data_IF_968083210911
#
_entry.id   IF_968083210911
#
_cell.length_a   1.000
_cell.length_b   1.000
_cell.length_c   1.000
_cell.angle_alpha   90.00
_cell.angle_beta   90.00
_cell.angle_gamma   90.00
#
_symmetry.space_group_name_H-M   'P 1'
#
loop_
_entity.id
_entity.type
_entity.pdbx_description
1 polymer ?
#
# COMPACT_ATOMS: atom_id res chain seq x y z
N UNK A 1 -43.67 20.34 32.04
CA UNK A 1 -44.49 22.00 32.31
C UNK A 1 -43.43 23.27 32.08
N UNK A 2 -43.14 23.63 31.01
CA UNK A 2 -42.83 24.75 31.34
C UNK A 2 -42.20 24.99 29.80
N UNK A 3 -42.99 25.87 29.24
CA UNK A 3 -43.20 26.80 27.84
C UNK A 3 -41.78 27.94 27.64
N UNK A 4 -41.34 27.54 26.94
CA UNK A 4 -40.61 28.80 26.58
C UNK A 4 -41.30 29.73 25.29
N UNK A 5 -40.92 31.23 25.16
CA UNK A 5 -41.77 32.04 24.60
C UNK A 5 -41.15 31.92 22.93
N UNK A 6 -42.03 32.16 22.21
CA UNK A 6 -41.58 32.49 20.39
C UNK A 6 -41.82 33.87 20.42
N UNK A 7 -40.61 34.35 19.65
CA UNK A 7 -40.26 35.50 19.05
C UNK A 7 -40.98 35.84 18.36
N UNK A 8 -42.02 37.01 17.59
CA UNK A 8 -42.87 36.99 16.42
C UNK A 8 -41.93 38.37 15.94
N UNK A 9 -40.92 38.28 14.91
CA UNK A 9 -40.86 39.97 14.06
C UNK A 9 -39.37 39.27 13.28
N UNK A 10 -39.50 38.77 12.50
CA UNK A 10 -38.59 39.58 11.39
C UNK A 10 -39.23 39.27 9.79
N UNK A 11 -39.79 40.20 9.72
CA UNK A 11 -40.14 40.22 7.64
C UNK A 11 -39.15 41.61 7.89
N UNK A 12 -38.47 40.90 6.64
CA UNK A 12 -37.45 41.41 5.86
C UNK A 12 -38.11 42.09 4.57
N UNK A 13 -38.40 42.74 3.47
CA UNK A 13 -38.99 42.38 2.58
C UNK A 13 -37.61 42.78 1.29
N UNK A 14 -37.50 42.03 0.45
CA UNK A 14 -36.66 42.48 -0.60
C UNK A 14 -36.95 43.17 -1.29
N UNK A 15 -36.44 44.00 -1.20
CA UNK A 15 -36.64 45.56 -2.36
C UNK A 15 -36.08 44.81 -3.99
N UNK A 16 -37.08 45.06 -4.70
CA UNK A 16 -36.82 44.79 -6.13
C UNK A 16 -36.09 46.01 -6.63
N UNK A 17 -34.61 46.41 -6.90
CA UNK A 17 -33.99 47.02 -7.71
C UNK A 17 -33.06 46.84 -8.58
N UNK A 18 -33.35 47.04 -9.95
CA UNK A 18 -32.77 47.12 -10.94
C UNK A 18 -31.18 46.69 -11.34
N UNK A 19 -31.13 45.54 -12.11
CA UNK A 19 -30.40 44.85 -13.29
C UNK A 19 -30.09 46.10 -14.31
N UNK A 20 -29.16 46.89 -14.20
CA UNK A 20 -28.74 47.57 -15.05
C UNK A 20 -27.00 46.77 -15.88
N UNK A 21 -27.23 46.04 -16.60
CA UNK A 21 -26.34 45.59 -17.53
C UNK A 21 -25.16 46.81 -18.02
N UNK A 22 -23.79 46.85 -18.00
CA UNK A 22 -22.90 47.43 -18.61
C UNK A 22 -21.78 46.26 -18.55
N UNK A 23 -21.99 45.49 -20.37
CA UNK A 23 -20.94 44.82 -20.51
C UNK A 23 -19.52 45.23 -20.79
N UNK A 24 -18.63 44.06 -19.80
CA UNK A 24 -17.42 44.64 -20.13
C UNK A 24 -16.80 43.34 -20.00
N UNK A 25 -16.49 42.88 -21.65
CA UNK A 25 -15.71 41.22 -22.44
C UNK A 25 -14.62 41.93 -21.92
N UNK A 26 -13.79 41.28 -20.28
CA UNK A 26 -12.93 40.88 -20.19
C UNK A 26 -12.13 39.41 -21.20
N UNK A 27 -11.69 39.78 -22.54
CA UNK A 27 -10.74 38.88 -23.16
C UNK A 27 -9.85 37.79 -21.76
N UNK A 28 -10.24 37.00 -21.49
CA UNK A 28 -9.16 36.07 -20.73
C UNK A 28 -8.53 35.44 -21.21
N UNK A 29 -7.40 35.80 -21.69
CA UNK A 29 -6.30 34.91 -21.96
C UNK A 29 -6.35 34.05 -21.59
N UNK A 30 -5.98 32.77 -22.38
CA UNK A 30 -5.59 31.16 -22.03
C UNK A 30 -4.31 31.12 -21.34
N UNK A 31 -3.32 32.00 -20.80
CA UNK A 31 -2.24 31.66 -20.47
C UNK A 31 -2.43 32.11 -18.54
N UNK A 32 -3.09 32.24 -17.72
CA UNK A 32 -3.31 32.52 -16.02
C UNK A 32 -3.82 30.99 -15.59
N UNK A 33 -3.82 29.72 -15.96
CA UNK A 33 -4.47 28.49 -15.70
C UNK A 33 -3.47 27.32 -15.20
N UNK A 34 -2.12 27.76 -15.79
CA UNK A 34 -0.99 26.79 -15.39
C UNK A 34 -0.57 27.04 -14.33
N UNK A 35 -0.25 28.35 -13.68
CA UNK A 35 0.48 29.25 -12.90
C UNK A 35 -0.19 28.67 -11.83
N UNK A 36 -1.50 28.51 -11.26
CA UNK A 36 -2.23 28.51 -10.32
C UNK A 36 -2.15 27.03 -9.41
N UNK A 37 -1.73 26.25 -10.57
CA UNK A 37 -1.48 24.55 -10.22
C UNK A 37 0.10 24.33 -9.79
N UNK A 38 0.89 24.94 -10.04
CA UNK A 38 2.56 24.55 -9.33
C UNK A 38 2.40 25.08 -7.81
N UNK A 39 1.26 25.37 -7.55
CA UNK A 39 1.00 25.59 -5.87
C UNK A 39 1.48 24.38 -5.06
N UNK A 40 2.61 24.49 -4.31
CA UNK A 40 3.17 23.60 -3.08
C UNK A 40 3.05 22.04 -3.91
N UNK A 41 3.70 21.63 -4.39
CA UNK A 41 4.27 20.16 -4.22
C UNK A 41 5.48 19.78 -2.98
N UNK A 42 4.52 18.58 -2.18
CA UNK A 42 4.76 18.73 -1.15
C UNK A 42 6.71 18.10 -1.24
N UNK A 43 7.55 19.00 -0.63
CA UNK A 43 8.96 18.51 -0.75
C UNK A 43 9.47 17.39 -0.19
N UNK A 44 10.48 16.47 -1.06
CA UNK A 44 10.48 15.07 -0.42
C UNK A 44 10.54 15.50 0.82
N UNK A 45 10.37 14.46 1.69
CA UNK A 45 10.77 14.23 3.48
C UNK A 45 12.39 14.37 3.35
N UNK A 46 12.79 15.07 4.25
CA UNK A 46 14.45 15.00 4.46
C UNK A 46 15.16 13.39 4.57
N UNK A 47 13.98 12.67 5.15
CA UNK A 47 14.59 10.91 4.75
C UNK A 47 14.92 10.68 3.14
N UNK A 48 14.56 10.90 2.61
CA UNK A 48 14.77 10.93 0.85
C UNK A 48 16.17 10.61 0.83
N UNK A 49 17.33 11.50 0.78
CA UNK A 49 18.96 11.09 1.06
C UNK A 49 19.39 10.15 1.85
N UNK A 50 19.00 9.54 2.47
CA UNK A 50 19.38 8.66 2.91
C UNK A 50 19.29 7.24 2.67
N UNK A 51 17.89 7.13 2.04
CA UNK A 51 18.37 5.64 1.51
C UNK A 51 18.31 5.28 -0.03
N UNK A 52 19.89 6.12 -0.65
CA UNK A 52 20.11 6.14 -1.87
C UNK A 52 21.10 4.88 -2.12
N UNK A 53 20.47 3.54 -1.72
CA UNK A 53 21.17 2.00 -1.58
C UNK A 53 19.85 1.54 -3.12
N UNK A 54 20.76 0.57 -3.60
CA UNK A 54 20.58 -0.12 -5.23
C UNK A 54 19.32 -0.63 -4.67
N UNK A 55 18.32 -1.17 -5.42
CA UNK A 55 17.13 -2.28 -5.13
C UNK A 55 17.61 -3.52 -4.86
N UNK A 56 18.44 -3.98 -5.32
CA UNK A 56 19.67 -5.14 -4.57
C UNK A 56 20.07 -5.54 -3.64
N UNK A 57 20.57 -4.18 -3.01
CA UNK A 57 21.10 -3.62 -1.88
C UNK A 57 20.33 -4.34 -1.06
N UNK A 58 18.66 -2.89 -1.22
CA UNK A 58 17.68 -3.50 -0.34
C UNK A 58 17.16 -5.16 -0.30
N UNK A 59 17.10 -5.93 -1.29
CA UNK A 59 16.63 -7.18 -1.27
C UNK A 59 17.59 -7.92 -0.72
N UNK A 60 18.93 -7.93 -0.65
CA UNK A 60 20.13 -8.65 0.07
C UNK A 60 20.08 -8.30 1.83
N UNK A 61 19.29 -7.18 2.37
CA UNK A 61 19.59 -6.85 3.33
C UNK A 61 17.97 -7.64 3.88
N UNK A 62 16.99 -7.47 3.43
CA UNK A 62 16.03 -8.35 3.60
C UNK A 62 16.14 -9.83 3.44
N UNK A 63 16.86 -10.37 2.70
CA UNK A 63 16.95 -11.78 2.75
C UNK A 63 17.74 -12.00 3.97
N UNK A 64 18.70 -11.22 4.24
CA UNK A 64 20.00 -11.83 5.58
C UNK A 64 19.19 -11.46 6.73
N UNK A 65 18.19 -10.30 6.54
CA UNK A 65 17.70 -10.67 8.24
C UNK A 65 16.86 -11.64 7.68
N UNK A 66 15.77 -12.13 7.38
CA UNK A 66 15.10 -13.17 7.34
C UNK A 66 16.21 -14.47 7.54
N UNK A 67 17.11 -14.57 7.11
CA UNK A 67 18.19 -15.78 6.93
C UNK A 67 18.27 -16.13 8.85
N UNK A 68 18.59 -14.62 9.29
CA UNK A 68 18.99 -14.46 11.29
C UNK A 68 17.55 -15.06 11.49
N UNK A 69 16.06 -14.81 11.35
CA UNK A 69 15.00 -14.17 11.87
C UNK A 69 14.41 -16.15 11.71
N UNK A 70 14.71 -16.89 10.30
CA UNK A 70 14.55 -18.25 10.85
C UNK A 70 15.29 -19.22 11.12
N UNK A 71 16.68 -18.67 11.63
CA UNK A 71 17.60 -19.37 12.54
C UNK A 71 17.63 -19.20 13.82
N UNK A 72 16.47 -18.71 14.29
CA UNK A 72 16.33 -18.17 15.47
C UNK A 72 17.44 -17.23 16.32
N UNK A 73 17.98 -16.37 15.75
CA UNK A 73 19.38 -15.52 15.65
C UNK A 73 18.99 -13.66 15.26
N UNK A 74 18.04 -13.31 15.56
CA UNK A 74 17.96 -11.65 15.12
C UNK A 74 19.30 -11.06 16.23
N UNK A 75 19.56 -9.73 15.36
CA UNK A 75 19.75 -8.92 15.82
C UNK A 75 19.52 -8.50 16.92
N UNK A 76 20.48 -8.22 18.21
CA UNK A 76 20.27 -7.39 19.55
C UNK A 76 19.64 -6.22 19.39
N UNK A 77 18.54 -5.92 19.44
CA UNK A 77 18.08 -4.55 19.40
C UNK A 77 17.67 -3.69 20.75
N UNK A 78 18.04 -2.14 21.07
CA UNK A 78 17.46 -0.95 21.81
C UNK A 78 16.46 -0.52 21.07
N UNK A 79 15.24 -0.77 21.29
CA UNK A 79 14.07 -0.07 20.43
C UNK A 79 14.06 1.05 20.77
N UNK A 80 15.05 1.69 22.23
CA UNK A 80 14.57 2.72 22.44
C UNK A 80 15.54 3.76 21.72
N UNK A 81 16.44 2.81 20.89
CA UNK A 81 18.08 4.32 20.02
C UNK A 81 17.15 4.43 19.06
N UNK A 82 17.67 5.50 18.81
CA UNK A 82 17.25 6.11 17.40
C UNK A 82 15.85 7.21 17.34
N UNK A 83 14.94 6.71 18.44
CA UNK A 83 13.89 7.39 18.93
C UNK A 83 13.90 8.96 18.23
N UNK A 84 14.75 9.42 18.81
CA UNK A 84 15.12 10.91 18.46
C UNK A 84 15.03 11.62 16.87
N UNK A 85 15.97 10.32 16.43
CA UNK A 85 16.25 10.51 15.17
C UNK A 85 15.12 10.63 14.15
N UNK A 86 14.23 9.32 14.24
CA UNK A 86 12.96 9.39 13.89
C UNK A 86 12.11 10.49 13.73
N UNK A 87 12.06 10.82 14.92
CA UNK A 87 10.82 12.26 14.50
C UNK A 87 11.24 13.10 13.80
N UNK A 88 12.53 13.61 13.37
CA UNK A 88 13.02 13.81 11.50
C UNK A 88 12.59 13.63 10.41
N UNK A 89 12.21 12.18 10.38
CA UNK A 89 11.59 11.82 9.30
C UNK A 89 11.97 10.09 9.31
N UNK A 90 11.72 9.54 8.17
CA UNK A 90 11.39 7.76 8.03
C UNK A 90 12.32 8.05 6.67
N UNK A 91 13.55 6.93 6.81
CA UNK A 91 14.29 6.03 5.68
C UNK A 91 13.91 4.90 5.34
N UNK A 92 12.87 4.18 4.62
CA UNK A 92 12.43 2.97 4.65
C UNK A 92 13.30 2.32 3.41
N UNK A 93 13.77 1.01 3.76
CA UNK A 93 14.89 0.33 2.86
C UNK A 93 13.35 -0.36 1.63
N UNK A 94 12.24 -0.78 2.15
CA UNK A 94 11.86 -1.35 1.36
C UNK A 94 10.08 -0.71 1.61
N UNK A 95 9.37 -1.49 0.88
CA UNK A 95 7.61 -0.99 1.12
C UNK A 95 7.03 -2.70 0.72
N UNK A 96 6.42 -3.38 2.15
CA UNK A 96 6.06 -4.44 1.96
C UNK A 96 4.48 -4.20 1.76
N UNK A 97 4.10 -5.13 1.30
CA UNK A 97 1.93 -5.55 0.98
C UNK A 97 2.17 -6.49 1.49
N UNK A 98 1.84 -6.62 2.65
CA UNK A 98 1.13 -7.95 3.64
C UNK A 98 -0.10 -8.46 3.89
N UNK A 99 -0.56 -9.40 4.03
CA UNK A 99 -1.22 -10.03 4.56
C UNK A 99 -1.51 -9.56 6.30
N UNK A 100 -3.09 -9.25 6.59
CA UNK A 100 -3.77 -8.79 7.59
C UNK A 100 -2.84 -9.85 8.97
N UNK A 101 -3.14 -11.16 8.21
CA UNK A 101 -2.48 -12.63 9.41
C UNK A 101 -1.68 -12.08 10.55
N UNK A 102 -2.32 -12.30 11.89
CA UNK A 102 -1.27 -11.85 13.04
C UNK A 102 0.06 -12.96 13.51
N UNK A 103 -0.15 -13.97 12.16
CA UNK A 103 1.37 -14.67 12.81
C UNK A 103 2.34 -14.11 11.91
N UNK A 104 1.98 -13.29 10.92
CA UNK A 104 3.15 -12.79 10.14
C UNK A 104 3.25 -11.13 10.49
N UNK A 105 4.70 -10.69 10.82
CA UNK A 105 5.05 -9.46 11.21
C UNK A 105 6.26 -8.79 9.77
N UNK A 106 6.24 -8.69 9.16
CA UNK A 106 7.48 -8.17 8.01
C UNK A 106 8.90 -7.76 9.08
N UNK A 107 8.52 -6.91 9.68
CA UNK A 107 10.00 -6.56 10.43
C UNK A 107 10.65 -7.21 11.37
N UNK A 108 9.75 -8.55 11.80
CA UNK A 108 10.20 -9.66 12.63
C UNK A 108 10.79 -10.56 11.76
N UNK A 109 9.84 -10.85 10.25
CA UNK A 109 10.36 -11.73 9.42
C UNK A 109 12.05 -11.58 8.94
N UNK A 110 12.33 -9.97 8.63
CA UNK A 110 13.03 -9.37 7.52
C UNK A 110 14.07 -8.87 9.05
N UNK A 111 13.87 -9.19 9.95
CA UNK A 111 14.83 -8.87 11.44
C UNK A 111 15.25 -7.00 11.13
N UNK A 112 14.04 -6.27 10.74
CA UNK A 112 14.40 -5.15 11.03
C UNK A 112 14.05 -4.03 11.95
N UNK A 113 14.47 -2.80 11.69
CA UNK A 113 14.53 -2.38 13.01
C UNK A 113 12.86 -0.85 12.95
N UNK A 114 12.09 -0.85 13.76
CA UNK A 114 11.34 0.50 13.75
C UNK A 114 11.70 1.55 12.92
N UNK A 115 11.28 1.95 11.39
CA UNK A 115 11.64 2.87 10.57
C UNK A 115 12.22 2.29 8.96
N UNK A 116 12.79 0.84 9.36
CA UNK A 116 13.64 0.42 8.24
C UNK A 116 12.48 -0.07 7.22
N UNK A 117 11.37 -0.46 7.42
CA UNK A 117 10.27 -0.92 6.56
C UNK A 117 9.12 -0.36 6.98
N UNK A 118 7.90 0.22 5.12
CA UNK A 118 6.87 0.95 5.23
C UNK A 118 6.06 -0.32 4.72
N UNK A 119 5.45 -0.55 5.94
CA UNK A 119 4.73 -1.87 5.97
C UNK A 119 2.57 -1.12 5.62
N UNK A 120 2.51 -2.01 4.44
CA UNK A 120 0.66 -2.24 4.36
C UNK A 120 0.32 -3.48 4.47
N UNK A 121 -0.86 -3.41 5.16
CA UNK A 121 -1.45 -4.75 5.60
C UNK A 121 -2.82 -4.97 4.93
N UNK A 122 -3.46 -5.81 4.84
CA UNK A 122 -4.67 -6.48 4.12
C UNK A 122 -4.91 -7.76 4.38
N UNK A 123 -5.96 -8.26 4.50
CA UNK A 123 -6.06 -9.95 4.22
C UNK A 123 -5.89 -10.16 2.82
N UNK A 124 -4.93 -11.35 2.63
CA UNK A 124 -4.99 -11.74 1.15
C UNK A 124 -3.78 -11.11 0.46
N UNK A 125 -3.06 -10.14 1.39
CA UNK A 125 -2.24 -9.02 0.40
C UNK A 125 -2.61 -8.30 -0.94
N UNK A 126 -3.76 -8.29 -0.98
CA UNK A 126 -4.45 -7.85 -2.44
C UNK A 126 -3.61 -6.44 -2.43
N UNK A 127 -4.07 -5.48 -4.02
CA UNK A 127 -3.23 -4.18 -4.01
C UNK A 127 -5.23 -3.17 -4.03
N UNK A 128 -5.17 -2.67 -3.42
CA UNK A 128 -6.51 -1.81 -3.03
C UNK A 128 -5.53 -0.59 -3.99
N UNK A 129 -6.50 0.53 -4.19
CA UNK A 129 -6.31 1.68 -4.23
C UNK A 129 -5.67 2.27 -3.06
N UNK A 130 -5.95 2.31 -2.26
CA UNK A 130 -5.43 3.24 -0.78
C UNK A 130 -4.25 2.44 -0.63
N UNK A 131 -3.97 1.32 -0.55
CA UNK A 131 -2.40 0.40 -0.70
C UNK A 131 -1.63 1.30 -1.74
N UNK A 132 -2.18 1.10 -3.00
CA UNK A 132 -1.33 1.84 -4.15
C UNK A 132 -0.65 3.20 -3.69
N UNK A 133 -1.87 4.41 -3.00
CA UNK A 133 -1.62 5.26 -3.01
C UNK A 133 -0.76 5.42 -2.18
N UNK A 134 -0.78 4.57 -1.12
CA UNK A 134 0.64 4.10 0.31
C UNK A 134 1.88 4.28 -0.23
N UNK A 135 2.43 2.72 -1.32
CA UNK A 135 3.24 2.96 -2.60
C UNK A 135 3.70 4.18 -2.87
N UNK A 136 2.67 4.69 -3.78
CA UNK A 136 2.94 5.88 -4.51
C UNK A 136 3.60 7.14 -3.88
N UNK A 137 3.45 7.17 -2.43
CA UNK A 137 3.78 7.76 -1.55
C UNK A 137 5.18 7.63 -1.22
N UNK A 138 5.40 6.27 -0.45
CA UNK A 138 6.94 5.58 -0.28
C UNK A 138 7.97 5.84 -1.06
N UNK A 139 7.42 5.34 -2.89
CA UNK A 139 8.40 5.56 -3.78
C UNK A 139 8.43 7.16 -4.14
N UNK A 140 7.81 8.42 -4.61
CA UNK A 140 7.95 9.13 -4.69
C UNK A 140 8.57 10.09 -3.41
N UNK A 141 7.98 10.00 -2.34
CA UNK A 141 8.47 11.32 -1.33
C UNK A 141 9.46 10.57 -0.42
N UNK A 142 9.67 9.14 0.02
CA UNK A 142 10.12 8.61 0.60
C UNK A 142 11.67 8.24 0.46
N UNK A 143 11.58 8.12 -0.98
CA UNK A 143 13.02 7.11 -2.24
C UNK A 143 12.72 5.87 -1.93
N UNK A 144 11.85 5.12 -1.78
CA UNK A 144 12.13 3.49 -1.40
C UNK A 144 12.79 2.78 -2.54
N UNK A 145 13.54 2.39 -2.39
CA UNK A 145 14.16 1.71 -3.21
C UNK A 145 13.96 0.18 -4.02
N UNK A 146 12.97 -0.42 -2.95
CA UNK A 146 12.25 -1.64 -3.08
C UNK A 146 10.84 -2.23 -2.18
N UNK A 147 9.77 -2.95 -3.40
CA UNK A 147 8.82 -2.77 -3.20
C UNK A 147 8.31 -4.49 -3.18
N UNK A 148 8.01 -4.80 -2.05
CA UNK A 148 8.08 -6.79 -2.68
C UNK A 148 6.13 -6.91 -2.04
N UNK A 149 5.61 -7.42 -2.29
CA UNK A 149 4.37 -8.32 -2.36
C UNK A 149 5.12 -9.56 -1.38
N UNK A 150 4.61 -9.87 -0.27
CA UNK A 150 4.74 -11.02 0.79
C UNK A 150 3.17 -11.82 0.85
N UNK A 151 3.12 -12.97 0.25
CA UNK A 151 2.38 -13.87 1.14
C UNK A 151 2.99 -14.75 2.37
N UNK A 152 1.71 -15.64 2.39
CA UNK A 152 1.95 -16.72 3.53
C UNK A 152 1.75 -17.74 3.21
N UNK A 153 2.26 -18.33 4.01
CA UNK A 153 1.87 -20.40 3.99
C UNK A 153 0.41 -20.29 4.77
N UNK A 154 -0.55 -20.90 4.12
CA UNK A 154 -1.62 -20.93 5.38
C UNK A 154 -2.75 -20.03 5.33
N UNK A 155 -2.64 -19.50 4.33
CA UNK A 155 -3.53 -17.49 4.27
C UNK A 155 -5.10 -18.09 4.18
N UNK A 156 -5.62 -18.01 5.25
CA UNK A 156 -6.80 -18.15 5.20
C UNK A 156 -7.78 -17.23 4.08
N UNK A 157 -7.58 -16.14 3.98
CA UNK A 157 -8.37 -15.21 2.87
C UNK A 157 -8.26 -15.90 1.17
N UNK A 158 -7.33 -16.42 1.25
CA UNK A 158 -6.79 -17.38 -0.09
C UNK A 158 -8.08 -18.64 -0.33
N UNK A 159 -7.98 -19.06 1.11
CA UNK A 159 -8.68 -20.18 1.63
C UNK A 159 -10.31 -20.73 1.00
N UNK A 160 -10.01 -18.71 1.65
CA UNK A 160 -11.65 -18.71 1.18
C UNK A 160 -12.20 -18.37 0.22
N UNK A 161 -11.13 -17.48 -0.53
CA UNK A 161 -11.03 -17.95 -1.87
C UNK A 161 -11.49 -18.79 -2.87
N UNK A 162 -10.62 -19.97 -2.34
CA UNK A 162 -11.02 -21.28 -3.22
C UNK A 162 -12.34 -21.99 -2.66
N UNK A 163 -12.75 -21.55 -1.35
CA UNK A 163 -14.18 -22.28 -0.64
C UNK A 163 -15.02 -21.89 -1.59
N UNK A 164 -15.36 -20.59 -1.59
CA UNK A 164 -16.37 -19.50 -2.59
C UNK A 164 -15.94 -20.17 -4.17
N UNK A 165 -15.28 -20.34 -4.27
CA UNK A 165 -14.88 -20.58 -5.95
C UNK A 165 -15.95 -21.57 -6.49
N UNK A 166 -14.96 -22.89 -5.26
CA UNK A 166 -15.58 -24.38 -5.87
C UNK A 166 -17.09 -24.56 -5.01
N UNK A 167 -16.79 -24.31 -3.46
CA UNK A 167 -18.54 -25.21 -2.82
C UNK A 167 -19.31 -23.83 -2.81
N UNK A 168 -19.11 -22.74 -3.58
CA UNK A 168 -20.24 -21.77 -3.43
C UNK A 168 -20.59 -20.66 -2.07
N UNK A 169 -18.77 -20.63 -1.11
CA UNK A 169 -19.28 -20.37 0.26
C UNK A 169 -20.00 -19.25 0.12
N UNK A 170 -20.86 -19.18 0.97
CA UNK A 170 -21.66 -17.49 1.23
C UNK A 170 -21.06 -16.78 1.94
N UNK A 171 -20.04 -15.60 1.84
CA UNK A 171 -19.26 -14.69 2.95
C UNK A 171 -20.06 -13.58 2.91
N UNK A 172 -20.07 -13.27 4.75
CA UNK A 172 -21.02 -12.16 4.98
C UNK A 172 -20.30 -10.73 5.07
N UNK A 173 -21.27 -10.06 5.28
CA UNK A 173 -20.40 -8.60 4.76
C UNK A 173 -19.65 -8.15 3.49
N UNK A 174 -18.77 -7.11 4.12
CA UNK A 174 -18.04 -6.61 3.19
C UNK A 174 -16.85 -7.55 2.28
N UNK A 175 -17.13 -9.08 3.24
CA UNK A 175 -15.86 -10.19 2.68
C UNK A 175 -16.22 -10.61 1.12
N UNK A 176 -17.01 -10.76 0.42
CA UNK A 176 -16.78 -10.86 -0.59
C UNK A 176 -16.71 -10.21 -1.41
N UNK A 177 -16.15 -9.11 -1.85
CA UNK A 177 -15.22 -7.74 -2.44
C UNK A 177 -13.77 -8.25 -2.27
N UNK A 178 -12.98 -8.50 -0.89
CA UNK A 178 -12.24 -8.54 -0.37
C UNK A 178 -11.50 -10.22 -1.15
N UNK A 179 -12.50 -10.67 -0.91
CA UNK A 179 -12.42 -12.19 -1.23
C UNK A 179 -12.30 -12.57 -2.84
N UNK A 180 -13.42 -12.15 -3.57
CA UNK A 180 -13.42 -11.66 -4.75
C UNK A 180 -12.17 -11.34 -5.65
N UNK A 181 -11.54 -10.51 -4.95
CA UNK A 181 -10.09 -9.85 -5.81
C UNK A 181 -8.87 -10.09 -5.99
N UNK A 182 -9.23 -11.96 -4.98
CA UNK A 182 -8.23 -13.53 -4.75
C UNK A 182 -8.95 -14.15 -6.10
N UNK A 183 -10.33 -14.22 -6.60
CA UNK A 183 -10.64 -15.61 -7.28
C UNK A 183 -9.26 -15.59 -8.92
N UNK A 184 -9.17 -14.36 -9.19
CA UNK A 184 -8.22 -15.05 -10.81
C UNK A 184 -7.26 -15.74 -10.28
N UNK A 185 -6.35 -15.44 -9.00
CA UNK A 185 -5.32 -16.20 -8.68
C UNK A 185 -5.95 -17.78 -8.29
N UNK A 186 -7.10 -17.77 -8.23
CA UNK A 186 -7.51 -19.70 -7.77
C UNK A 186 -7.35 -19.82 -9.15
N UNK A 187 -8.28 -19.44 -10.26
CA UNK A 187 -8.39 -19.98 -11.26
C UNK A 187 -7.30 -20.31 -12.10
N UNK A 188 -6.22 -18.93 -12.16
CA UNK A 188 -4.60 -19.36 -12.03
C UNK A 188 -4.42 -20.77 -11.69
N UNK A 189 -4.04 -20.74 -10.78
CA UNK A 189 -3.59 -22.11 -10.14
C UNK A 189 -4.32 -23.41 -10.07
N UNK A 190 -5.32 -23.40 -10.06
CA UNK A 190 -6.35 -24.97 -10.88
C UNK A 190 -5.96 -25.33 -11.98
N UNK A 191 -5.57 -24.14 -12.75
CA UNK A 191 -4.65 -24.85 -14.18
C UNK A 191 -2.91 -25.73 -13.98
N UNK A 192 -2.63 -25.63 -12.88
CA UNK A 192 -0.86 -26.20 -12.78
C UNK A 192 -1.84 -27.34 -12.28
N UNK A 193 -0.68 -28.37 -12.73
CA UNK A 193 -0.83 -29.46 -12.58
C UNK A 193 0.33 -30.63 -11.43
N UNK A 194 0.94 -29.52 -10.97
CA UNK A 194 1.77 -29.65 -9.38
C UNK A 194 1.45 -28.77 -8.39
N UNK A 195 2.16 -29.68 -7.17
CA UNK A 195 1.73 -28.57 -6.20
C UNK A 195 0.43 -28.71 -5.43
N UNK A 196 -0.32 -28.21 -4.30
CA UNK A 196 -2.06 -28.14 -3.91
C UNK A 196 -2.04 -26.94 -4.14
N UNK A 197 -3.39 -26.83 -4.29
CA UNK A 197 -4.23 -25.54 -4.88
C UNK A 197 -4.02 -24.10 -3.88
N UNK A 198 -3.61 -24.69 -2.45
CA UNK A 198 -4.13 -23.36 -1.95
C UNK A 198 -2.51 -22.31 -2.10
N UNK A 199 -1.10 -23.76 -1.85
CA UNK A 199 -0.07 -22.94 -2.07
C UNK A 199 0.33 -22.19 -2.97
N UNK A 200 -0.23 -22.73 -4.94
CA UNK A 200 -0.37 -22.66 -5.59
C UNK A 200 -1.44 -21.21 -6.24
N UNK A 201 -2.16 -21.38 -5.14
CA UNK A 201 -3.38 -19.79 -4.89
C UNK A 201 -2.44 -18.77 -4.55
N UNK A 202 -1.43 -19.13 -3.56
CA UNK A 202 -0.94 -18.30 -2.74
C UNK A 202 0.17 -17.57 -3.77
N UNK A 203 0.65 -18.09 -4.07
CA UNK A 203 2.02 -17.56 -5.07
C UNK A 203 1.36 -17.15 -6.67
N UNK A 204 1.02 -17.38 -7.03
CA UNK A 204 -0.43 -16.56 -8.17
C UNK A 204 -0.84 -15.49 -7.67
N UNK A 205 -1.48 -15.35 -6.55
CA UNK A 205 -1.82 -13.98 -5.98
C UNK A 205 -0.57 -13.02 -5.31
N UNK A 206 0.44 -13.68 -4.95
CA UNK A 206 1.79 -12.34 -5.19
C UNK A 206 2.03 -12.20 -6.71
N UNK A 207 1.82 -13.22 -7.33
CA UNK A 207 2.41 -12.67 -9.23
C UNK A 207 1.91 -11.80 -9.44
N UNK A 208 0.39 -11.55 -9.24
CA UNK A 208 -0.52 -11.29 -9.73
C UNK A 208 -0.29 -9.70 -8.72
N UNK A 209 -0.18 -9.03 -7.64
CA UNK A 209 -0.03 -8.35 -7.09
C UNK A 209 1.02 -7.73 -7.19
N UNK A 210 2.23 -8.31 -7.43
CA UNK A 210 3.59 -8.01 -8.26
C UNK A 210 3.07 -7.45 -9.62
N UNK A 211 2.63 -8.16 -10.74
CA UNK A 211 2.27 -7.82 -12.21
C UNK A 211 1.23 -6.59 -11.89
N UNK A 212 0.51 -6.21 -10.96
CA UNK A 212 -0.04 -4.84 -10.85
C UNK A 212 0.69 -3.41 -10.62
N UNK A 213 1.44 -4.13 -9.57
CA UNK A 213 2.14 -2.92 -9.26
C UNK A 213 3.31 -2.52 -10.29
N UNK A 214 3.34 -2.75 -11.20
CA UNK A 214 4.34 -3.08 -12.44
C UNK A 214 4.23 -2.37 -13.39
N UNK A 215 2.48 -2.09 -13.68
CA UNK A 215 2.02 -0.83 -14.14
C UNK A 215 0.90 -0.54 -13.39
N UNK A 216 1.04 -0.02 -12.57
CA UNK A 216 0.72 0.94 -11.71
C UNK A 216 1.08 2.34 -12.25
N UNK A 217 0.37 2.96 -13.06
CA UNK A 217 0.39 4.19 -13.68
C UNK A 217 0.17 5.48 -12.77
N UNK A 218 0.51 6.54 -12.61
CA UNK A 218 1.99 7.41 -13.13
C UNK A 218 3.10 6.68 -12.12
N UNK A 219 2.96 6.41 -11.04
CA UNK A 219 4.14 6.97 -10.11
C UNK A 219 5.33 6.02 -10.14
N UNK A 220 4.36 4.42 -9.83
CA UNK A 220 5.09 2.88 -9.33
C UNK A 220 5.78 2.76 -10.76
N UNK A 221 4.67 2.71 -11.85
CA UNK A 221 5.25 1.93 -12.92
C UNK A 221 6.71 3.13 -13.46
N UNK A 222 6.64 4.19 -13.92
CA UNK A 222 7.25 4.88 -14.34
C UNK A 222 8.58 4.99 -13.19
N UNK A 223 8.70 4.37 -11.95
CA UNK A 223 9.60 4.52 -11.36
C UNK A 223 10.40 2.90 -11.77
N UNK A 224 9.58 2.02 -11.53
CA UNK A 224 9.87 0.46 -12.29
C UNK A 224 10.48 0.67 -13.87
N UNK A 225 9.80 0.99 -14.31
CA UNK A 225 10.83 1.43 -15.88
C UNK A 225 11.74 1.92 -15.90
N UNK A 226 11.75 3.15 -15.15
CA UNK A 226 13.39 3.94 -15.13
C UNK A 226 14.46 3.26 -14.02
N UNK A 227 14.09 1.95 -13.69
CA UNK A 227 15.07 1.26 -12.53
C UNK A 227 15.46 1.64 -11.49
N UNK A 228 14.81 3.08 -11.62
CA UNK A 228 14.54 3.29 -9.80
C UNK A 228 14.43 2.44 -8.64
N UNK A 229 13.55 1.75 -8.61
CA UNK A 229 12.80 0.47 -7.79
C UNK A 229 12.77 -0.54 -8.62
N UNK A 230 12.97 -1.63 -7.36
CA UNK A 230 12.39 -2.96 -7.99
C UNK A 230 11.39 -3.72 -7.48
N UNK A 231 10.69 -4.26 -7.81
CA UNK A 231 9.18 -5.08 -7.62
C UNK A 231 8.99 -6.29 -7.73
N UNK A 232 8.93 -7.27 -6.60
CA UNK A 232 9.20 -8.52 -6.11
C UNK A 232 8.16 -9.14 -5.27
N UNK A 233 7.87 -10.23 -5.90
CA UNK A 233 7.35 -10.83 -5.31
C UNK A 233 7.76 -12.21 -4.01
N UNK A 234 7.41 -12.35 -2.73
CA UNK A 234 7.71 -13.38 -1.81
C UNK A 234 6.64 -14.35 -1.33
N UNK A 235 6.62 -15.56 -0.30
CA UNK A 235 6.11 -16.13 0.45
C UNK A 235 6.87 -16.58 1.54
N UNK A 236 6.39 -15.86 3.02
CA UNK A 236 6.81 -16.67 4.30
C UNK A 236 5.94 -17.88 4.70
N UNK A 237 7.19 -18.93 4.83
CA UNK A 237 6.63 -20.21 5.46
C UNK A 237 6.48 -19.77 6.79
N UNK A 238 5.21 -19.82 7.64
CA UNK A 238 4.84 -19.87 8.74
C UNK A 238 5.43 -21.23 9.66
N UNK A 239 5.74 -22.70 9.26
CA UNK A 239 6.29 -23.20 10.10
C UNK A 239 7.42 -23.20 9.97
N UNK A 240 8.41 -22.40 9.34
CA UNK A 240 9.85 -22.89 9.05
C UNK A 240 10.36 -21.11 9.23
N UNK A 241 9.40 -19.77 9.29
CA UNK A 241 10.02 -18.07 9.55
C UNK A 241 10.62 -17.99 8.05
N UNK A 242 11.03 -19.07 6.69
CA UNK A 242 11.25 -18.35 5.81
C UNK A 242 10.83 -17.61 4.55
N UNK A 243 11.46 -17.02 4.07
CA UNK A 243 10.57 -16.29 2.63
C UNK A 243 11.63 -16.60 1.77
N UNK A 244 11.18 -17.14 1.23
CA UNK A 244 11.06 -17.35 -0.54
C UNK A 244 11.18 -16.59 -1.59
N UNK A 245 11.47 -16.32 -2.47
CA UNK A 245 11.52 -15.56 -4.05
C UNK A 245 10.54 -16.03 -4.85
N UNK A 246 9.71 -15.78 -5.45
CA UNK A 246 8.73 -16.10 -6.64
C UNK A 246 9.34 -15.88 -8.28
#
# INVERSE_FOLDING_TARGET
MSSLPRDPNHNSELSRRALLWTGAVAALTPWAIDDALAADQPTPAAGAAANAIAPSEALKRLMAGNARYAANKPDQRDFSAGRAARVQGQAPIAAILSCADARLSPEFAFDQAPGELFVTRVAGNILSQDLLASFEYGVEFLGIPLVMVLGHSGCGAVDAAIKRWKDKLVLPGHLPELIGAIKPSVAAAEKMKTGNLLDNSIAENVRRQVAQLKIAAPIVQKSYESKKIDIVGAVYDIPTGKVTLL
#
